data_IF_796560520201
#
_entry.id   IF_796560520201
#
_cell.length_a   1.000
_cell.length_b   1.000
_cell.length_c   1.000
_cell.angle_alpha   90.00
_cell.angle_beta   90.00
_cell.angle_gamma   90.00
#
_symmetry.space_group_name_H-M   'P 1'
#
loop_
_entity.id
_entity.type
_entity.pdbx_description
1 polymer ?
#
# COMPACT_ATOMS: atom_id res chain seq x y z
N UNK A 1 -20.47 -19.82 15.53
CA UNK A 1 -19.32 -19.57 14.61
C UNK A 1 -18.14 -18.58 15.46
N UNK A 2 -17.36 -19.39 15.95
CA UNK A 2 -16.35 -18.46 16.91
C UNK A 2 -15.03 -18.37 16.34
N UNK A 3 -14.25 -17.36 15.55
CA UNK A 3 -13.21 -17.49 15.37
C UNK A 3 -12.95 -16.51 15.89
N UNK A 4 -11.29 -17.11 16.73
CA UNK A 4 -10.23 -16.43 17.78
C UNK A 4 -9.16 -15.82 17.30
N UNK A 5 -8.36 -15.11 17.51
CA UNK A 5 -7.33 -14.04 17.14
C UNK A 5 -6.23 -14.90 17.84
N UNK A 6 -4.64 -15.23 16.55
CA UNK A 6 -3.65 -15.25 17.26
C UNK A 6 -2.93 -15.58 16.19
N UNK A 7 -2.35 -14.48 15.65
CA UNK A 7 -1.13 -14.40 14.65
C UNK A 7 -0.36 -13.06 14.92
N UNK A 8 0.62 -13.10 16.02
CA UNK A 8 0.61 -11.32 15.76
C UNK A 8 2.25 -11.42 16.82
N UNK A 9 2.19 -12.67 17.48
CA UNK A 9 3.66 -13.23 18.27
C UNK A 9 5.10 -12.87 17.92
N UNK A 10 5.53 -13.35 16.59
CA UNK A 10 6.42 -14.10 16.39
C UNK A 10 7.35 -13.58 15.79
N UNK A 11 7.25 -11.78 15.48
CA UNK A 11 8.36 -10.65 14.90
C UNK A 11 9.24 -10.05 16.35
N UNK A 12 8.78 -9.87 17.24
CA UNK A 12 8.88 -9.00 18.49
C UNK A 12 9.64 -9.92 19.16
N UNK A 13 10.21 -11.10 18.99
CA UNK A 13 11.12 -11.54 20.17
C UNK A 13 12.49 -11.80 19.26
N UNK A 14 12.57 -11.96 18.18
CA UNK A 14 13.79 -11.96 17.49
C UNK A 14 14.79 -10.65 17.18
N UNK A 15 13.93 -9.55 17.91
CA UNK A 15 14.90 -8.46 17.71
C UNK A 15 15.20 -8.26 19.14
N UNK A 16 14.71 -8.72 20.29
CA UNK A 16 15.47 -8.34 21.71
C UNK A 16 16.41 -9.60 21.45
N UNK A 17 16.55 -10.67 20.98
CA UNK A 17 17.74 -11.54 21.16
C UNK A 17 19.05 -10.97 20.10
N UNK A 18 18.33 -10.16 19.20
CA UNK A 18 20.27 -9.26 18.46
C UNK A 18 20.94 -8.57 19.25
N UNK A 19 19.66 -7.63 20.52
CA UNK A 19 20.60 -6.56 21.21
C UNK A 19 21.26 -6.93 22.07
N UNK A 20 20.44 -8.47 22.54
CA UNK A 20 21.32 -8.70 23.97
C UNK A 20 22.43 -9.41 23.76
N UNK A 21 22.86 -10.07 22.23
CA UNK A 21 23.86 -10.82 21.50
C UNK A 21 25.22 -9.88 21.34
N UNK A 22 24.30 -8.22 20.63
CA UNK A 22 25.71 -7.44 20.66
C UNK A 22 25.77 -6.92 22.04
N UNK A 23 25.12 -6.85 22.76
CA UNK A 23 25.86 -6.39 24.37
C UNK A 23 26.43 -7.51 25.26
N UNK A 24 26.49 -8.24 24.75
CA UNK A 24 26.97 -9.58 25.21
C UNK A 24 28.59 -9.78 24.44
N UNK A 25 28.30 -9.23 22.94
CA UNK A 25 29.75 -9.47 22.34
C UNK A 25 30.57 -7.96 22.88
N UNK A 26 29.96 -6.58 23.31
CA UNK A 26 30.38 -6.05 23.51
C UNK A 26 31.45 -5.67 24.56
N UNK A 27 30.60 -6.61 25.77
CA UNK A 27 31.07 -6.45 27.40
C UNK A 27 31.90 -7.59 26.84
N UNK A 28 32.06 -8.88 26.09
CA UNK A 28 32.85 -9.73 25.89
C UNK A 28 34.68 -9.27 25.77
N UNK A 29 34.71 -8.40 24.15
CA UNK A 29 35.12 -7.43 23.67
C UNK A 29 36.18 -6.64 24.78
N UNK A 30 35.22 -5.76 25.83
CA UNK A 30 35.92 -5.11 27.20
C UNK A 30 36.47 -6.12 27.57
N UNK A 31 36.27 -7.20 28.20
CA UNK A 31 36.54 -7.57 29.63
C UNK A 31 37.47 -8.64 29.21
N UNK A 32 37.68 -8.89 28.38
CA UNK A 32 39.62 -9.46 27.56
C UNK A 32 40.60 -8.40 27.35
N UNK A 33 40.29 -7.57 27.32
CA UNK A 33 41.42 -6.71 27.14
C UNK A 33 41.69 -5.25 27.98
N UNK A 34 40.82 -5.34 29.15
CA UNK A 34 40.87 -4.17 30.26
C UNK A 34 41.91 -4.52 31.06
N UNK A 35 42.88 -5.13 31.06
CA UNK A 35 43.78 -5.26 31.67
C UNK A 35 45.44 -4.41 31.44
N UNK A 36 45.29 -3.89 29.83
CA UNK A 36 46.49 -3.43 29.65
C UNK A 36 46.08 -2.09 29.08
N UNK A 37 45.34 -1.26 29.03
CA UNK A 37 45.17 0.56 29.33
C UNK A 37 45.24 1.16 30.37
N UNK A 38 46.03 0.75 31.47
CA UNK A 38 46.48 1.94 32.29
C UNK A 38 47.47 3.18 31.03
N UNK A 39 47.07 3.57 30.90
CA UNK A 39 47.68 5.05 30.52
C UNK A 39 47.30 6.34 30.23
N UNK A 40 47.50 7.45 30.18
CA UNK A 40 47.03 8.59 29.29
C UNK A 40 46.08 8.50 28.00
N UNK A 41 45.96 8.02 27.48
CA UNK A 41 45.26 7.55 26.16
C UNK A 41 44.12 6.64 26.35
N UNK A 42 44.04 6.24 27.24
CA UNK A 42 42.53 5.24 27.61
C UNK A 42 42.14 5.99 28.32
N UNK A 43 42.16 7.02 29.07
CA UNK A 43 41.02 7.90 29.50
C UNK A 43 40.72 9.25 28.70
N UNK A 44 41.49 9.68 27.99
CA UNK A 44 40.76 10.47 26.65
C UNK A 44 39.88 9.47 25.67
N UNK A 45 39.91 7.92 25.51
CA UNK A 45 38.79 7.64 24.77
C UNK A 45 37.76 7.38 25.41
N UNK A 46 37.80 7.05 26.78
CA UNK A 46 36.43 6.99 27.58
C UNK A 46 36.02 7.80 27.82
N UNK A 47 36.55 9.09 27.69
CA UNK A 47 35.76 10.38 28.09
C UNK A 47 35.09 10.92 26.54
N UNK A 48 35.89 10.59 25.26
CA UNK A 48 35.54 10.66 23.95
C UNK A 48 33.90 9.79 24.12
N UNK A 49 34.44 9.04 24.33
CA UNK A 49 33.13 7.32 24.11
C UNK A 49 31.79 8.01 25.05
N UNK A 50 31.93 8.52 26.43
CA UNK A 50 31.22 9.38 27.21
C UNK A 50 30.85 10.40 26.56
N UNK A 51 31.32 11.55 26.01
CA UNK A 51 30.84 12.48 25.08
C UNK A 51 29.91 12.34 24.16
N UNK A 52 30.29 11.24 23.21
CA UNK A 52 29.24 10.70 22.05
C UNK A 52 28.05 10.12 22.41
N UNK A 53 28.42 9.48 23.57
CA UNK A 53 26.72 8.75 24.30
C UNK A 53 25.57 9.81 24.76
N UNK A 54 26.74 10.72 25.13
CA UNK A 54 25.54 12.12 25.91
C UNK A 54 25.07 12.85 24.82
N UNK A 55 26.21 12.94 23.54
CA UNK A 55 25.43 13.33 22.73
C UNK A 55 24.44 12.73 21.61
N UNK A 56 24.79 11.60 21.03
CA UNK A 56 23.68 10.66 21.22
C UNK A 56 22.27 10.39 21.75
N UNK A 57 21.89 10.82 22.82
CA UNK A 57 21.15 11.09 24.26
C UNK A 57 20.14 12.29 23.84
N UNK A 58 21.04 13.07 23.51
CA UNK A 58 20.69 14.67 23.06
C UNK A 58 19.91 14.74 21.64
N UNK A 59 20.23 13.41 20.80
CA UNK A 59 19.54 13.49 19.40
C UNK A 59 17.88 13.25 19.55
N UNK A 60 16.98 14.10 19.13
CA UNK A 60 15.54 13.48 19.28
C UNK A 60 15.62 12.23 18.36
N UNK A 61 14.61 11.18 18.84
CA UNK A 61 14.58 9.88 18.53
C UNK A 61 13.13 10.83 17.49
N UNK A 62 13.54 10.62 15.96
CA UNK A 62 12.62 11.22 15.07
C UNK A 62 11.63 9.29 15.03
N UNK A 63 10.50 9.41 16.29
CA UNK A 63 9.51 8.75 15.94
C UNK A 63 9.10 8.87 14.78
N UNK A 64 9.35 7.89 13.33
CA UNK A 64 8.66 7.80 12.31
C UNK A 64 7.74 6.59 12.73
N UNK A 65 6.55 7.54 13.34
CA UNK A 65 4.84 6.76 13.25
C UNK A 65 4.81 6.34 11.88
N UNK A 66 4.43 5.12 11.87
CA UNK A 66 3.28 5.07 10.43
C UNK A 66 1.85 5.81 10.73
N UNK A 67 2.33 6.34 10.13
CA UNK A 67 1.01 7.60 10.08
C UNK A 67 -0.32 6.38 9.29
N UNK A 68 -1.15 5.97 10.50
CA UNK A 68 -1.76 5.15 10.28
C UNK A 68 -3.39 5.81 9.60
N UNK A 69 -4.61 5.03 9.65
CA UNK A 69 -5.78 6.04 8.95
C UNK A 69 -6.40 5.93 10.14
N UNK A 70 -7.07 6.90 10.52
CA UNK A 70 -8.04 6.37 11.34
C UNK A 70 -9.40 6.07 10.77
N UNK A 71 -9.87 4.88 10.73
CA UNK A 71 -10.93 4.29 10.52
C UNK A 71 -12.22 5.05 10.03
N UNK A 72 -12.75 5.81 11.19
CA UNK A 72 -14.00 6.73 10.98
C UNK A 72 -13.62 7.65 10.13
N UNK A 73 -12.22 8.62 9.70
CA UNK A 73 -12.33 9.40 9.05
C UNK A 73 -12.80 8.87 7.69
N UNK A 74 -11.94 7.63 7.33
CA UNK A 74 -11.79 7.27 6.15
C UNK A 74 -13.40 6.78 5.89
N UNK A 75 -14.29 6.25 6.60
CA UNK A 75 -15.53 5.62 6.32
C UNK A 75 -16.51 7.12 5.83
N UNK A 76 -16.38 7.79 6.68
CA UNK A 76 -16.93 9.02 6.63
C UNK A 76 -16.64 10.36 5.28
N UNK A 77 -15.40 9.87 4.90
CA UNK A 77 -14.94 10.63 3.66
C UNK A 77 -15.54 9.71 2.42
N UNK A 78 -15.29 8.32 2.62
CA UNK A 78 -16.21 7.80 1.62
C UNK A 78 -17.72 7.99 1.40
N UNK A 79 -18.22 8.08 2.62
CA UNK A 79 -19.84 8.35 2.79
C UNK A 79 -19.83 9.55 2.02
N UNK A 80 -19.40 10.42 2.28
CA UNK A 80 -19.39 12.01 1.82
C UNK A 80 -19.54 11.86 0.39
N UNK A 81 -18.49 11.57 -0.34
CA UNK A 81 -18.83 10.86 -2.23
C UNK A 81 -19.48 10.14 -2.59
N UNK A 82 -20.54 9.76 -1.73
CA UNK A 82 -21.83 9.54 -2.29
C UNK A 82 -23.11 10.36 -2.94
N UNK A 83 -23.02 10.50 -3.69
CA UNK A 83 -24.06 11.38 -4.47
C UNK A 83 -23.12 12.64 -5.56
N UNK A 84 -22.27 12.81 -5.20
CA UNK A 84 -21.11 13.58 -5.99
C UNK A 84 -21.05 13.46 -7.31
N UNK A 85 -20.80 14.80 -7.89
CA UNK A 85 -20.28 14.36 -9.50
C UNK A 85 -18.93 13.64 -9.15
N UNK A 86 -18.43 12.79 -10.22
CA UNK A 86 -16.97 12.62 -10.55
C UNK A 86 -16.37 13.55 -11.68
N UNK A 87 -15.58 14.03 -11.80
CA UNK A 87 -14.90 14.61 -12.67
C UNK A 87 -14.67 14.35 -14.44
N UNK A 88 -14.34 14.87 -15.18
CA UNK A 88 -13.87 14.48 -16.18
C UNK A 88 -12.47 14.39 -16.19
N UNK A 89 -11.77 13.15 -16.51
CA UNK A 89 -10.91 12.57 -16.87
C UNK A 89 -10.08 11.73 -17.76
N UNK A 90 -8.91 11.82 -18.35
CA UNK A 90 -8.46 11.16 -19.16
C UNK A 90 -7.77 9.96 -18.79
N UNK A 91 -7.92 8.59 -18.91
CA UNK A 91 -7.08 7.56 -18.55
C UNK A 91 -6.49 7.00 -19.66
N UNK A 92 -5.47 6.03 -19.82
CA UNK A 92 -4.73 5.08 -20.83
C UNK A 92 -5.17 4.19 -20.38
N UNK A 93 -5.43 3.06 -20.99
CA UNK A 93 -5.75 1.65 -21.47
C UNK A 93 -5.20 1.30 -21.23
N UNK A 94 -5.10 -0.36 -20.81
CA UNK A 94 -4.41 -1.73 -20.75
C UNK A 94 -3.46 -2.24 -22.44
N UNK A 95 -4.26 -1.19 -23.63
CA UNK A 95 -3.21 -1.25 -24.73
C UNK A 95 -2.67 0.17 -25.35
N UNK A 96 -2.67 0.90 -24.24
CA UNK A 96 -2.31 2.30 -24.38
C UNK A 96 -2.78 3.28 -24.89
N UNK A 97 -4.02 3.48 -25.20
CA UNK A 97 -4.93 4.10 -25.83
C UNK A 97 -5.62 5.39 -25.07
N UNK A 98 -5.88 6.26 -25.24
CA UNK A 98 -6.50 7.60 -24.27
C UNK A 98 -8.14 6.82 -24.58
N UNK A 99 -8.24 7.11 -22.80
CA UNK A 99 -9.59 6.72 -22.80
C UNK A 99 -10.38 7.41 -21.96
N UNK A 100 -11.29 8.77 -22.38
CA UNK A 100 -12.12 9.40 -21.77
C UNK A 100 -12.96 9.25 -20.96
N UNK A 101 -12.83 9.35 -19.63
CA UNK A 101 -13.84 8.58 -18.74
C UNK A 101 -15.33 8.74 -18.94
N UNK A 102 -15.73 9.64 -20.06
CA UNK A 102 -17.42 10.69 -20.11
C UNK A 102 -17.54 9.54 -21.55
N UNK A 103 -16.73 8.29 -22.04
CA UNK A 103 -17.11 7.53 -23.12
C UNK A 103 -17.82 6.39 -22.61
N UNK A 104 -17.74 6.31 -21.01
CA UNK A 104 -17.71 4.92 -19.81
C UNK A 104 -19.22 5.68 -19.26
N UNK A 105 -19.53 6.89 -19.78
CA UNK A 105 -20.93 7.36 -19.05
C UNK A 105 -21.94 7.11 -19.50
N UNK A 106 -21.99 6.71 -20.96
CA UNK A 106 -23.37 6.76 -22.02
C UNK A 106 -24.50 5.56 -20.95
N UNK A 107 -23.73 4.81 -20.40
CA UNK A 107 -25.03 3.96 -19.25
C UNK A 107 -24.00 3.64 -17.66
N UNK A 108 -24.88 3.37 -17.12
CA UNK A 108 -24.13 2.98 -15.56
C UNK A 108 -22.80 2.14 -15.81
N UNK A 109 -22.24 2.96 -15.02
CA UNK A 109 -20.60 2.79 -14.54
C UNK A 109 -19.99 1.81 -13.47
N UNK A 110 -19.71 0.43 -13.34
CA UNK A 110 -19.15 -0.38 -12.19
C UNK A 110 -17.86 -0.08 -12.30
N UNK A 111 -17.14 0.68 -10.85
CA UNK A 111 -15.74 1.33 -11.26
C UNK A 111 -14.88 -0.28 -9.87
N UNK A 112 -14.16 -0.62 -10.19
CA UNK A 112 -13.13 -1.47 -9.35
C UNK A 112 -11.91 -0.88 -9.21
N UNK A 113 -11.36 -0.62 -7.97
CA UNK A 113 -10.36 -0.34 -8.21
C UNK A 113 -9.41 -1.30 -7.50
N UNK A 114 -7.89 -1.38 -8.13
CA UNK A 114 -6.81 -2.38 -8.28
C UNK A 114 -5.72 -1.69 -8.08
N UNK A 115 -4.71 -2.72 -7.50
CA UNK A 115 -3.44 -2.33 -7.96
C UNK A 115 -2.71 -3.75 -8.29
N UNK A 116 -1.61 -4.17 -9.30
CA UNK A 116 -1.63 -4.75 -10.20
C UNK A 116 -0.69 -5.79 -9.16
N UNK A 117 -0.08 -5.46 -8.55
CA UNK A 117 1.17 -5.49 -7.54
C UNK A 117 0.58 -6.48 -6.17
N UNK A 118 -0.87 -6.07 -6.07
CA UNK A 118 -0.93 -6.93 -4.91
C UNK A 118 -1.39 -8.21 -4.92
N UNK A 119 -1.12 -9.01 -4.28
CA UNK A 119 -1.02 -10.71 -4.21
C UNK A 119 -2.09 -11.11 -3.30
N UNK A 120 -2.72 -10.47 -2.32
CA UNK A 120 -3.54 -10.67 -1.13
C UNK A 120 -5.39 -10.64 -1.53
N UNK A 121 -5.51 -8.99 -1.59
CA UNK A 121 -6.78 -8.58 -1.56
C UNK A 121 -7.62 -8.37 -2.91
N UNK A 122 -6.75 -7.86 -3.69
CA UNK A 122 -7.33 -7.84 -5.44
C UNK A 122 -7.70 -8.91 -5.95
N UNK A 123 -6.96 -9.89 -6.10
CA UNK A 123 -6.95 -10.96 -7.04
C UNK A 123 -8.45 -11.73 -6.74
N UNK A 124 -8.78 -12.04 -5.36
CA UNK A 124 -10.44 -12.79 -4.86
C UNK A 124 -11.44 -11.72 -4.72
N UNK A 125 -11.13 -10.40 -4.76
CA UNK A 125 -12.10 -9.10 -5.15
C UNK A 125 -12.35 -9.31 -6.60
N UNK A 126 -11.33 -9.39 -7.25
CA UNK A 126 -11.84 -9.06 -8.94
C UNK A 126 -12.47 -10.05 -9.30
N UNK A 127 -12.28 -11.67 -8.38
CA UNK A 127 -12.88 -12.78 -8.84
C UNK A 127 -14.19 -12.88 -8.42
N UNK A 128 -14.62 -12.37 -7.65
CA UNK A 128 -15.88 -11.96 -6.94
C UNK A 128 -16.85 -10.73 -7.65
N UNK A 129 -16.09 -9.73 -8.30
CA UNK A 129 -16.77 -8.58 -9.48
C UNK A 129 -16.98 -9.48 -10.62
N UNK A 130 -16.31 -10.48 -10.89
CA UNK A 130 -16.35 -11.38 -12.23
C UNK A 130 -17.64 -11.87 -12.15
N UNK A 131 -17.80 -12.35 -10.93
CA UNK A 131 -19.22 -13.49 -10.73
C UNK A 131 -20.18 -12.73 -10.44
N UNK A 132 -20.19 -11.30 -9.96
CA UNK A 132 -21.34 -10.42 -9.63
C UNK A 132 -21.45 -9.44 -11.16
N UNK A 133 -20.90 -9.36 -11.87
CA UNK A 133 -20.69 -8.61 -13.06
C UNK A 133 -21.79 -9.74 -14.32
N UNK A 134 -21.33 -11.02 -14.07
CA UNK A 134 -22.11 -11.81 -14.96
C UNK A 134 -23.35 -12.04 -14.67
N UNK A 135 -23.58 -12.37 -13.35
CA UNK A 135 -24.93 -12.74 -13.02
C UNK A 135 -25.83 -11.71 -13.14
N UNK A 136 -25.37 -9.67 -12.85
CA UNK A 136 -26.42 -9.18 -13.39
C UNK A 136 -26.02 -9.03 -15.09
N UNK A 137 -25.63 -9.05 -15.95
CA UNK A 137 -25.50 -9.19 -17.07
C UNK A 137 -26.62 -10.51 -17.50
N UNK A 138 -27.37 -11.80 -16.63
CA UNK A 138 -27.91 -12.34 -16.81
C UNK A 138 -28.95 -11.95 -16.64
N UNK A 139 -28.84 -11.22 -15.39
CA UNK A 139 -30.47 -10.71 -14.97
C UNK A 139 -31.24 -9.63 -15.74
N UNK A 140 -30.24 -8.51 -16.03
CA UNK A 140 -30.51 -7.16 -16.97
C UNK A 140 -30.13 -7.24 -18.31
N UNK A 141 -29.10 -7.71 -19.10
CA UNK A 141 -28.49 -8.02 -20.36
C UNK A 141 -27.14 -7.34 -19.86
N UNK A 142 -26.27 -7.69 -21.72
CA UNK A 142 -24.90 -7.76 -21.31
C UNK A 142 -24.77 -6.18 -21.17
N UNK A 143 -24.99 -5.29 -22.15
CA UNK A 143 -24.95 -4.15 -22.55
C UNK A 143 -25.97 -2.67 -21.49
N UNK A 144 -26.12 -3.42 -20.21
CA UNK A 144 -26.86 -2.58 -19.45
C UNK A 144 -25.87 -1.37 -18.75
N UNK A 145 -24.72 -1.87 -18.39
CA UNK A 145 -24.05 -1.21 -17.73
C UNK A 145 -22.29 -1.29 -18.42
N UNK A 146 -21.23 -0.34 -18.14
CA UNK A 146 -19.92 -0.64 -18.30
C UNK A 146 -19.19 -0.99 -17.10
N UNK A 147 -18.23 -1.89 -17.43
CA UNK A 147 -16.97 -2.10 -15.95
C UNK A 147 -16.35 -1.60 -16.37
N UNK A 148 -15.37 -0.53 -15.25
CA UNK A 148 -13.95 -0.22 -15.71
C UNK A 148 -13.08 -0.49 -14.21
N UNK A 149 -12.26 -1.85 -14.44
CA UNK A 149 -11.16 -1.36 -13.26
C UNK A 149 -10.26 -0.58 -13.80
N UNK A 150 -9.81 0.00 -12.70
CA UNK A 150 -9.31 1.41 -12.31
C UNK A 150 -7.48 0.97 -11.51
N UNK A 151 -6.88 1.23 -12.57
CA UNK A 151 -5.43 0.58 -12.17
C UNK A 151 -5.13 1.75 -10.84
N UNK A 152 -4.61 2.15 -9.92
CA UNK A 152 -4.24 3.07 -8.79
C UNK A 152 -2.78 3.77 -8.39
N UNK A 153 -1.47 2.52 -8.57
CA UNK A 153 -0.33 2.74 -8.61
C UNK A 153 0.06 3.50 -9.71
N UNK A 154 0.22 4.57 -9.74
CA UNK A 154 0.25 5.55 -11.05
C UNK A 154 1.32 5.03 -11.38
N UNK A 155 2.73 4.59 -10.71
CA UNK A 155 4.03 4.14 -11.00
C UNK A 155 4.41 2.75 -11.75
N UNK A 156 3.54 1.65 -11.31
CA UNK A 156 3.60 0.23 -11.49
C UNK A 156 2.54 0.11 -12.47
N UNK A 157 0.95 0.92 -12.12
CA UNK A 157 -0.05 -0.36 -13.11
C UNK A 157 0.03 0.43 -14.48
N UNK A 158 1.30 0.12 -15.22
CA UNK A 158 1.53 0.59 -16.45
C UNK A 158 0.46 -0.58 -17.75
N UNK A 159 0.20 -0.23 -18.98
CA UNK A 159 -0.98 -0.70 -19.76
C UNK A 159 -0.49 -2.56 -20.08
N UNK A 160 0.87 -2.58 -19.86
CA UNK A 160 1.58 -3.86 -20.34
C UNK A 160 1.68 -4.57 -18.46
N UNK A 161 1.69 -3.87 -17.60
CA UNK A 161 0.71 -4.90 -16.05
C UNK A 161 -0.75 -4.84 -15.96
N UNK A 162 -1.34 -3.98 -16.43
CA UNK A 162 -3.22 -4.35 -16.48
C UNK A 162 -3.53 -5.21 -17.70
N UNK A 163 -2.98 -5.44 -18.92
CA UNK A 163 -3.27 -6.46 -19.29
C UNK A 163 -2.85 -8.12 -19.00
N UNK A 164 -1.82 -7.94 -18.10
CA UNK A 164 -1.05 -8.82 -18.17
C UNK A 164 -2.44 -9.40 -16.70
N UNK A 165 -2.57 -8.28 -15.45
CA UNK A 165 -3.31 -8.63 -14.59
C UNK A 165 -4.85 -9.61 -15.19
N UNK A 166 -5.24 -8.89 -15.98
CA UNK A 166 -6.73 -8.72 -16.85
C UNK A 166 -6.94 -10.25 -17.73
N UNK A 167 -5.57 -10.98 -18.46
CA UNK A 167 -5.13 -12.20 -18.67
C UNK A 167 -5.55 -13.12 -17.06
N UNK A 168 -4.67 -12.89 -16.47
CA UNK A 168 -4.35 -13.63 -15.47
C UNK A 168 -5.48 -13.70 -14.32
N UNK A 169 -6.43 -12.95 -14.54
CA UNK A 169 -7.83 -12.59 -13.59
C UNK A 169 -8.86 -13.43 -14.23
N UNK A 170 -8.78 -13.59 -15.79
CA UNK A 170 -9.58 -14.23 -16.87
C UNK A 170 -10.91 -12.95 -17.15
N UNK A 171 -10.25 -11.76 -16.97
CA UNK A 171 -11.61 -10.74 -17.19
C UNK A 171 -12.19 -10.65 -18.23
N UNK A 172 -13.51 -10.50 -18.28
CA UNK A 172 -13.63 -10.73 -20.00
C UNK A 172 -13.66 -9.24 -20.83
N UNK A 173 -13.38 -9.26 -21.81
CA UNK A 173 -13.46 -8.39 -23.27
C UNK A 173 -14.29 -7.44 -22.91
N UNK A 174 -16.06 -7.83 -23.04
CA UNK A 174 -17.07 -6.99 -24.05
C UNK A 174 -17.06 -6.33 -22.64
N UNK A 175 -17.29 -5.02 -23.08
CA UNK A 175 -17.84 -3.87 -22.05
C UNK A 175 -17.14 -3.40 -20.89
N UNK A 176 -15.88 -4.13 -20.60
CA UNK A 176 -14.99 -3.72 -19.41
C UNK A 176 -13.69 -3.47 -20.06
N UNK A 177 -13.04 -2.10 -19.36
CA UNK A 177 -11.81 -1.93 -19.43
C UNK A 177 -11.06 -1.69 -18.34
N UNK A 178 -9.80 -1.68 -18.56
CA UNK A 178 -8.73 -1.86 -17.82
C UNK A 178 -8.03 -0.63 -17.99
N UNK A 179 -7.95 0.51 -17.32
CA UNK A 179 -7.02 1.70 -17.83
C UNK A 179 -6.25 2.19 -16.19
N UNK A 180 -5.48 2.92 -16.53
CA UNK A 180 -4.63 3.58 -15.41
C UNK A 180 -4.45 5.31 -15.63
N UNK A 181 -3.93 6.53 -14.94
CA UNK A 181 -3.61 7.59 -15.19
C UNK A 181 -2.04 7.63 -14.42
N UNK A 182 -1.64 8.85 -14.86
CA UNK A 182 -1.06 9.68 -13.74
C UNK A 182 -1.49 10.15 -11.89
N UNK A 183 -0.25 10.17 -11.57
CA UNK A 183 -0.80 10.54 -10.37
C UNK A 183 -1.34 11.70 -9.87
N UNK A 184 -1.37 12.64 -10.68
CA UNK A 184 -2.55 13.86 -10.25
C UNK A 184 -3.78 13.73 -10.72
N UNK A 185 -3.89 12.75 -11.76
CA UNK A 185 -4.93 12.27 -12.50
C UNK A 185 -5.83 11.24 -11.32
N UNK A 186 -5.00 10.38 -11.00
CA UNK A 186 -5.47 9.68 -10.04
C UNK A 186 -5.85 9.61 -8.71
N UNK A 187 -4.96 10.98 -8.07
CA UNK A 187 -5.36 11.53 -7.13
C UNK A 187 -6.63 12.56 -6.72
N UNK A 188 -7.18 13.15 -7.85
CA UNK A 188 -8.34 13.65 -8.10
C UNK A 188 -9.44 12.64 -8.17
N UNK A 189 -9.11 11.79 -9.18
CA UNK A 189 -10.57 11.08 -9.35
C UNK A 189 -10.44 10.43 -8.37
N UNK A 190 -9.61 9.61 -7.51
CA UNK A 190 -10.08 8.80 -6.10
C UNK A 190 -10.94 9.56 -5.33
N UNK A 191 -10.39 10.88 -5.28
CA UNK A 191 -10.79 11.94 -3.92
C UNK A 191 -12.14 11.82 -4.57
N UNK A 192 -12.94 11.87 -5.93
CA UNK A 192 -13.91 11.86 -6.36
C UNK A 192 -14.63 10.84 -5.80
N UNK A 193 -14.39 9.64 -5.78
CA UNK A 193 -14.80 8.34 -5.09
C UNK A 193 -15.10 8.07 -3.75
N UNK A 194 -14.36 8.82 -2.99
CA UNK A 194 -14.18 8.94 -1.55
C UNK A 194 -12.98 7.78 -1.47
N UNK A 195 -11.99 7.24 -1.94
CA UNK A 195 -10.61 5.94 -1.83
C UNK A 195 -9.87 6.69 -1.61
N UNK A 196 -9.76 5.96 -0.55
CA UNK A 196 -8.17 6.14 0.65
C UNK A 196 -7.63 4.83 0.62
N UNK A 197 -5.93 5.38 0.59
CA UNK A 197 -5.04 4.41 0.63
C UNK A 197 -3.53 5.39 1.03
N UNK A 198 -2.93 4.37 0.97
CA UNK A 198 -1.44 4.83 1.57
C UNK A 198 0.15 3.48 1.07
N UNK A 199 0.70 4.46 0.88
CA UNK A 199 2.08 3.51 0.43
C UNK A 199 2.13 2.81 1.26
N UNK A 200 2.10 1.32 1.13
CA UNK A 200 2.21 0.70 2.52
C UNK A 200 4.03 0.49 2.11
N UNK A 201 5.16 0.94 2.80
CA UNK A 201 6.82 0.11 2.52
C UNK A 201 6.70 -1.04 2.74
N UNK A 202 7.04 -1.71 1.65
CA UNK A 202 7.51 -2.82 1.56
C UNK A 202 9.17 -2.97 1.95
#
# INVERSE_FOLDING_TARGET
MAFGPALGGAVAADRDDQFSRLARAIRAACHGRLSRCRGPMGDLIRRLAAAALLLAALLPSRTQGAESFDPAEVVAASEAAVGELVGDYTLVDRHGASLPLAELRSRPLVVSIVYTSCSSVCPPTTQRIIEAVEEARRVFGAQQFSVLTLGFDARNDTPARLDAFAKTQRIPEADWRLASADAATLRRLLADVGFSYRAAAG
#
